data_IF_217209573197
#
_entry.id   IF_217209573197
#
_cell.length_a   1.000
_cell.length_b   1.000
_cell.length_c   1.000
_cell.angle_alpha   90.00
_cell.angle_beta   90.00
_cell.angle_gamma   90.00
#
_symmetry.space_group_name_H-M   'P 1'
#
loop_
_entity.id
_entity.type
_entity.pdbx_description
1 polymer ?
#
# COMPACT_ATOMS: atom_id res chain seq x y z
N UNK A 1 18.63 -50.46 12.87
CA UNK A 1 20.20 -49.44 12.27
C UNK A 1 19.94 -48.73 13.51
N UNK A 2 20.13 -48.51 15.06
CA UNK A 2 20.36 -47.59 15.42
C UNK A 2 22.04 -47.34 16.17
N UNK A 3 22.41 -45.61 15.84
CA UNK A 3 23.83 -45.19 16.67
C UNK A 3 23.26 -43.98 15.57
N UNK A 4 23.64 -42.73 15.90
CA UNK A 4 24.84 -42.34 17.61
C UNK A 4 24.32 -41.16 17.82
N UNK A 5 23.82 -40.77 19.00
CA UNK A 5 24.02 -39.01 19.61
C UNK A 5 25.07 -39.35 20.27
N UNK A 6 26.33 -38.72 20.07
CA UNK A 6 27.06 -37.69 20.76
C UNK A 6 27.19 -36.33 21.35
N UNK A 7 27.31 -36.78 22.94
CA UNK A 7 27.39 -35.69 23.60
C UNK A 7 28.32 -35.09 23.56
N UNK A 8 28.96 -33.28 23.52
CA UNK A 8 29.67 -33.22 23.69
C UNK A 8 29.70 -31.61 25.03
N UNK A 9 30.89 -32.08 26.11
CA UNK A 9 30.90 -30.92 27.41
C UNK A 9 31.48 -29.59 27.14
N UNK A 10 31.01 -29.08 27.88
CA UNK A 10 31.71 -27.85 28.11
C UNK A 10 33.34 -28.07 28.70
N UNK A 11 33.82 -26.88 27.71
CA UNK A 11 35.22 -26.51 28.02
C UNK A 11 34.80 -25.06 28.16
N UNK A 12 35.57 -24.45 29.54
CA UNK A 12 35.34 -23.13 30.26
C UNK A 12 36.81 -22.77 29.53
N UNK A 13 37.67 -21.76 28.93
CA UNK A 13 38.98 -21.43 29.09
C UNK A 13 38.60 -19.79 29.92
N UNK A 14 39.59 -19.61 31.08
CA UNK A 14 39.75 -18.84 31.90
C UNK A 14 40.51 -17.36 31.51
N UNK A 15 40.25 -16.66 30.77
CA UNK A 15 40.66 -15.58 30.10
C UNK A 15 41.34 -14.55 31.66
N UNK A 16 42.23 -14.63 31.49
CA UNK A 16 42.95 -13.71 32.37
C UNK A 16 42.79 -12.23 32.02
N UNK A 17 41.83 -11.40 33.13
CA UNK A 17 42.42 -10.08 33.12
C UNK A 17 43.75 -8.97 33.78
N UNK A 18 44.24 -8.93 32.82
CA UNK A 18 45.77 -8.41 33.52
C UNK A 18 45.18 -6.58 33.26
N UNK A 19 45.02 -6.34 34.51
CA UNK A 19 45.22 -4.99 34.70
C UNK A 19 46.07 -3.95 34.18
N UNK A 20 46.26 -3.22 33.19
CA UNK A 20 47.05 -2.18 32.91
C UNK A 20 46.51 -1.19 33.34
N UNK A 21 47.36 -0.65 34.69
CA UNK A 21 47.10 0.75 35.61
C UNK A 21 47.71 1.35 34.48
N UNK A 22 47.21 1.92 33.59
CA UNK A 22 47.56 3.41 32.60
C UNK A 22 47.55 4.55 33.68
N UNK A 23 48.27 5.33 33.36
CA UNK A 23 48.65 6.63 34.68
C UNK A 23 47.79 7.51 34.13
N UNK A 24 47.00 8.39 35.20
CA UNK A 24 45.81 8.96 34.98
C UNK A 24 47.18 10.54 35.32
N UNK A 25 47.41 11.32 34.04
CA UNK A 25 47.67 12.55 33.59
C UNK A 25 46.73 13.04 33.48
N UNK A 26 46.00 13.64 34.99
CA UNK A 26 44.80 14.46 34.35
C UNK A 26 46.00 15.79 34.64
N UNK A 27 45.87 16.31 33.09
CA UNK A 27 46.61 17.82 33.10
C UNK A 27 45.36 18.79 33.14
N UNK A 28 45.30 19.31 34.26
CA UNK A 28 44.38 19.96 34.70
C UNK A 28 44.96 21.42 34.04
N UNK A 29 44.45 22.10 32.78
CA UNK A 29 44.82 22.88 31.94
C UNK A 29 43.80 23.88 32.60
N UNK A 30 44.21 24.73 33.98
CA UNK A 30 43.11 25.99 34.12
C UNK A 30 43.97 27.08 33.48
N UNK A 31 43.15 27.13 32.09
CA UNK A 31 43.00 28.62 31.75
C UNK A 31 41.75 29.34 31.81
N UNK A 32 41.76 30.10 32.75
CA UNK A 32 41.20 30.98 32.85
C UNK A 32 41.80 31.90 31.47
N UNK A 33 40.81 32.84 31.35
CA UNK A 33 41.05 34.02 29.62
C UNK A 33 41.37 33.18 28.36
N UNK A 34 40.09 33.12 28.33
CA UNK A 34 40.05 32.88 26.55
C UNK A 34 38.45 32.81 26.31
N UNK A 35 37.60 33.45 27.18
CA UNK A 35 36.03 34.17 27.15
C UNK A 35 35.64 35.52 26.35
N UNK A 36 37.23 36.12 26.33
CA UNK A 36 37.08 37.68 26.33
C UNK A 36 37.99 38.15 25.45
N UNK A 37 38.65 37.42 24.24
CA UNK A 37 39.00 37.46 23.16
C UNK A 37 38.04 37.75 22.08
N UNK A 38 36.88 37.17 22.30
CA UNK A 38 36.33 37.23 20.50
C UNK A 38 35.07 38.21 20.90
N UNK A 39 35.16 38.69 21.90
CA UNK A 39 34.09 40.04 22.18
C UNK A 39 34.45 40.88 21.18
N UNK A 40 35.86 41.55 21.28
CA UNK A 40 36.82 42.72 20.85
C UNK A 40 37.13 42.82 19.48
N UNK A 41 37.17 41.62 18.65
CA UNK A 41 37.35 41.62 17.02
C UNK A 41 36.12 41.84 16.41
N UNK A 42 35.15 42.29 17.05
CA UNK A 42 33.51 43.70 16.83
C UNK A 42 34.04 44.99 15.94
N UNK A 43 35.39 44.83 15.39
CA UNK A 43 36.17 45.74 14.84
C UNK A 43 35.59 45.58 12.95
N UNK A 44 34.50 45.83 12.55
CA UNK A 44 34.08 46.28 11.44
C UNK A 44 34.49 45.20 10.22
N UNK A 45 34.23 44.31 9.91
CA UNK A 45 34.43 42.84 8.92
C UNK A 45 33.03 43.17 8.06
N UNK A 46 33.04 44.39 7.52
CA UNK A 46 32.01 44.11 6.37
C UNK A 46 31.96 43.12 5.44
N UNK A 47 31.04 42.37 5.64
CA UNK A 47 30.55 41.30 4.87
C UNK A 47 30.11 41.83 3.87
N UNK A 48 30.18 41.36 2.83
CA UNK A 48 30.17 41.87 1.04
C UNK A 48 28.80 41.02 0.68
N UNK A 49 29.22 39.51 1.30
CA UNK A 49 28.21 38.26 0.81
C UNK A 49 27.80 37.50 1.56
N UNK A 50 26.40 37.19 1.31
CA UNK A 50 26.10 36.06 2.73
C UNK A 50 25.41 34.86 1.63
N UNK A 51 25.13 33.52 2.10
CA UNK A 51 24.56 32.51 1.88
C UNK A 51 23.18 32.18 2.79
N UNK A 52 22.09 32.29 2.91
CA UNK A 52 21.72 30.76 3.74
C UNK A 52 21.16 29.73 2.92
N UNK A 53 21.32 28.81 4.24
CA UNK A 53 20.71 27.06 3.71
C UNK A 53 20.08 26.78 4.43
N UNK A 54 18.71 27.12 3.91
CA UNK A 54 17.36 26.09 4.43
C UNK A 54 17.44 24.91 4.28
N UNK A 55 17.73 24.37 4.86
CA UNK A 55 17.74 22.52 4.75
C UNK A 55 15.95 21.82 5.25
N UNK A 56 15.46 21.03 4.36
CA UNK A 56 13.89 20.67 5.15
C UNK A 56 14.25 19.25 4.50
N UNK A 57 14.51 18.30 5.86
CA UNK A 57 14.17 17.06 5.96
C UNK A 57 12.86 16.43 5.92
N UNK A 58 12.43 16.36 4.64
CA UNK A 58 11.13 15.52 4.79
C UNK A 58 10.70 14.28 4.82
N UNK A 59 12.27 13.70 5.12
CA UNK A 59 11.74 12.50 5.48
C UNK A 59 12.00 11.70 6.79
N UNK A 60 11.55 10.13 6.57
CA UNK A 60 11.53 9.58 8.12
C UNK A 60 12.97 9.62 8.54
N UNK A 61 14.21 9.68 7.97
CA UNK A 61 15.82 9.64 8.23
C UNK A 61 16.40 11.03 8.92
N UNK A 62 17.23 9.70 9.80
CA UNK A 62 17.99 10.95 10.67
C UNK A 62 19.46 11.32 9.80
N UNK A 63 19.62 12.35 9.77
CA UNK A 63 21.08 12.49 9.33
C UNK A 63 21.77 13.54 9.95
N UNK A 64 23.25 12.57 10.05
CA UNK A 64 24.15 12.63 11.02
C UNK A 64 25.39 13.82 9.66
N UNK A 65 25.83 14.47 10.31
CA UNK A 65 26.69 15.25 9.57
C UNK A 65 28.02 15.00 9.75
N UNK A 66 28.60 14.53 8.62
CA UNK A 66 30.08 13.92 8.44
C UNK A 66 31.41 14.42 8.04
N UNK A 67 30.76 16.10 7.49
CA UNK A 67 31.84 16.85 6.81
C UNK A 67 31.09 18.14 6.49
N UNK A 68 31.56 19.27 7.11
CA UNK A 68 31.53 20.59 6.64
C UNK A 68 32.77 21.35 6.45
N UNK A 69 32.79 21.92 5.43
CA UNK A 69 33.71 23.16 5.01
C UNK A 69 33.45 25.00 4.91
N UNK A 70 34.03 25.48 5.24
CA UNK A 70 33.66 27.10 4.72
C UNK A 70 34.88 27.30 4.47
N UNK A 71 35.20 27.26 2.99
CA UNK A 71 36.23 28.19 2.70
C UNK A 71 36.59 29.31 2.61
N UNK A 72 37.08 30.07 2.89
CA UNK A 72 37.81 31.52 2.93
C UNK A 72 38.11 32.10 3.77
N UNK A 73 38.48 33.19 4.34
CA UNK A 73 37.88 34.46 5.55
C UNK A 73 36.90 34.93 6.00
N UNK A 74 35.83 33.51 5.56
CA UNK A 74 34.81 33.22 5.95
C UNK A 74 34.75 32.82 7.42
N UNK A 75 33.86 33.91 8.42
CA UNK A 75 33.56 34.11 10.13
C UNK A 75 32.03 33.23 9.25
N UNK A 76 31.53 31.48 9.79
CA UNK A 76 30.61 31.44 10.05
C UNK A 76 29.94 32.41 11.19
N UNK A 77 28.89 33.37 10.86
CA UNK A 77 28.23 33.71 11.63
C UNK A 77 27.37 33.38 12.22
N UNK A 78 27.54 32.76 13.37
CA UNK A 78 26.38 32.23 14.31
C UNK A 78 25.84 31.21 13.97
N UNK A 79 25.94 30.37 12.91
CA UNK A 79 25.42 28.93 12.98
C UNK A 79 25.65 28.10 11.73
N UNK A 80 27.12 26.85 12.31
CA UNK A 80 27.46 26.18 11.89
C UNK A 80 26.27 24.82 10.99
N UNK A 81 26.61 24.10 9.79
CA UNK A 81 25.50 23.38 9.61
C UNK A 81 25.16 22.26 11.30
N UNK A 82 24.13 22.15 11.57
CA UNK A 82 23.60 20.98 12.46
C UNK A 82 24.44 19.80 12.48
N UNK A 83 24.99 19.22 13.54
CA UNK A 83 25.22 17.90 13.49
C UNK A 83 24.81 16.83 13.41
N UNK A 84 23.24 17.02 13.60
CA UNK A 84 22.12 16.12 13.63
C UNK A 84 21.22 16.97 12.94
N UNK A 85 20.03 16.23 11.99
CA UNK A 85 19.09 16.57 11.15
C UNK A 85 18.03 15.84 11.53
N UNK A 86 17.10 15.65 12.19
CA UNK A 86 16.17 15.25 12.74
C UNK A 86 14.81 14.98 11.50
N UNK A 87 14.07 13.73 11.41
CA UNK A 87 12.93 13.32 10.53
C UNK A 87 12.15 14.68 10.78
N UNK A 88 11.40 15.12 9.45
CA UNK A 88 10.65 16.40 9.54
C UNK A 88 11.67 17.56 9.82
N UNK A 89 12.51 18.31 10.40
CA UNK A 89 13.03 19.05 10.75
C UNK A 89 13.85 19.71 9.39
N UNK A 90 13.07 21.04 9.56
CA UNK A 90 13.58 22.04 8.87
C UNK A 90 14.67 22.76 9.89
N UNK A 91 16.03 23.17 8.81
CA UNK A 91 17.14 23.68 9.73
C UNK A 91 17.91 24.48 9.18
N UNK A 92 18.40 25.90 9.40
CA UNK A 92 19.26 26.43 8.66
C UNK A 92 20.76 27.46 8.88
N UNK A 93 21.59 27.57 8.10
CA UNK A 93 22.79 27.68 8.28
C UNK A 93 23.19 28.48 7.86
N UNK A 94 24.02 29.78 8.05
CA UNK A 94 24.51 31.26 7.67
C UNK A 94 25.70 31.36 7.30
N UNK A 95 26.15 31.39 5.75
CA UNK A 95 27.34 31.85 5.57
C UNK A 95 28.08 33.47 5.21
N UNK A 96 28.87 34.39 5.52
CA UNK A 96 29.17 35.52 5.44
C UNK A 96 30.48 35.52 5.28
N UNK A 97 30.64 36.02 4.03
CA UNK A 97 32.13 36.05 3.45
C UNK A 97 32.60 37.75 3.71
N UNK A 98 33.99 37.94 3.50
CA UNK A 98 34.04 39.78 3.63
C UNK A 98 35.04 40.04 2.49
N UNK A 99 35.95 39.05 1.93
CA UNK A 99 37.29 39.56 0.45
C UNK A 99 37.12 38.94 -0.41
N UNK A 100 36.60 37.54 -0.39
CA UNK A 100 36.86 36.64 -1.53
C UNK A 100 36.30 36.36 -2.90
N UNK A 101 37.28 36.33 -3.69
CA UNK A 101 37.05 36.37 -5.21
C UNK A 101 36.26 34.93 -5.66
N UNK A 102 36.65 33.44 -5.05
CA UNK A 102 37.14 32.52 -4.80
C UNK A 102 36.67 31.77 -4.02
N UNK A 103 35.60 31.06 -3.61
CA UNK A 103 35.48 30.03 -2.43
C UNK A 103 34.15 29.01 -2.46
N UNK A 104 34.37 27.68 -1.98
CA UNK A 104 33.54 26.30 -2.60
C UNK A 104 33.23 26.00 -0.84
N UNK A 105 31.88 26.30 -0.47
CA UNK A 105 31.22 25.73 1.00
C UNK A 105 30.60 24.48 0.48
N UNK A 106 30.30 23.67 1.43
CA UNK A 106 29.92 22.24 1.46
C UNK A 106 29.20 22.26 3.46
N UNK A 107 28.27 21.10 2.98
CA UNK A 107 28.11 20.31 4.30
C UNK A 107 27.47 18.94 3.71
N UNK A 108 28.04 17.73 4.55
CA UNK A 108 27.91 16.48 4.05
C UNK A 108 27.49 15.62 5.17
N UNK A 109 26.36 14.85 4.69
CA UNK A 109 25.32 14.53 5.87
C UNK A 109 25.07 12.84 5.61
N UNK A 110 25.22 11.53 6.52
CA UNK A 110 25.10 10.36 6.46
C UNK A 110 24.10 9.91 6.96
N UNK A 111 22.85 8.71 6.67
CA UNK A 111 22.02 8.41 6.84
C UNK A 111 21.97 7.31 6.05
N UNK A 112 21.09 5.69 7.16
CA UNK A 112 20.85 4.88 6.74
C UNK A 112 20.44 4.21 5.28
N UNK A 113 21.91 3.80 4.78
CA UNK A 113 21.95 3.33 3.40
C UNK A 113 22.67 4.64 2.53
N UNK A 114 23.14 5.78 2.81
CA UNK A 114 23.52 6.53 1.61
C UNK A 114 23.98 7.67 2.26
N UNK A 115 24.77 8.41 1.97
CA UNK A 115 25.11 9.97 1.71
C UNK A 115 24.64 11.00 1.48
N UNK A 116 24.69 12.47 1.53
CA UNK A 116 24.06 13.46 0.70
C UNK A 116 25.05 14.69 1.38
N UNK A 117 25.42 15.45 0.08
CA UNK A 117 26.40 16.97 -0.15
C UNK A 117 25.87 17.72 -0.37
N UNK A 118 25.81 19.22 0.06
CA UNK A 118 25.09 20.31 -0.18
C UNK A 118 26.06 21.62 -0.61
N UNK A 119 26.78 21.59 -1.37
CA UNK A 119 27.66 22.60 -2.00
C UNK A 119 26.94 23.92 -2.85
N UNK A 120 27.71 25.14 -2.02
CA UNK A 120 27.24 26.57 -2.79
C UNK A 120 28.45 27.16 -2.34
N UNK A 121 28.71 28.04 -3.43
CA UNK A 121 29.32 29.27 -3.71
C UNK A 121 28.54 30.87 -4.15
N UNK A 122 29.00 31.92 -3.65
CA UNK A 122 28.13 33.58 -3.52
C UNK A 122 29.36 34.38 -3.69
N UNK A 123 30.07 33.78 -4.91
CA UNK A 123 31.30 34.72 -5.32
C UNK A 123 31.15 36.17 -5.57
N UNK A 124 31.81 37.21 -5.27
CA UNK A 124 31.64 38.68 -5.22
C UNK A 124 31.39 39.00 -7.58
N UNK A 125 32.53 38.64 -7.73
CA UNK A 125 32.46 38.50 -9.27
C UNK A 125 31.97 37.56 -10.16
N UNK A 126 31.46 36.21 -10.05
CA UNK A 126 30.53 35.73 -10.99
C UNK A 126 29.67 34.99 -10.06
N UNK A 127 28.43 34.61 -11.37
CA UNK A 127 27.26 34.04 -10.80
C UNK A 127 27.36 33.15 -9.25
N UNK A 128 26.09 32.59 -8.44
CA UNK A 128 26.04 32.11 -6.99
C UNK A 128 25.96 30.49 -7.88
N UNK A 129 26.97 29.48 -7.61
CA UNK A 129 25.98 28.17 -7.67
C UNK A 129 26.26 27.37 -6.55
N UNK A 130 25.46 26.62 -6.83
CA UNK A 130 24.73 25.38 -5.84
C UNK A 130 24.85 24.00 -6.33
N UNK A 131 24.99 22.83 -5.79
CA UNK A 131 25.26 21.51 -6.17
C UNK A 131 24.69 20.64 -5.31
N UNK A 132 23.94 19.82 -5.30
CA UNK A 132 23.42 18.45 -4.55
C UNK A 132 23.90 17.35 -5.00
N UNK A 133 24.88 16.90 -4.35
CA UNK A 133 24.88 15.38 -4.68
C UNK A 133 24.54 14.48 -3.95
N UNK A 134 24.08 13.13 -4.27
CA UNK A 134 23.65 11.82 -2.85
C UNK A 134 24.19 10.56 -3.44
N UNK A 135 24.09 10.13 -2.75
CA UNK A 135 23.68 8.53 -3.35
C UNK A 135 22.73 7.68 -3.53
N UNK A 136 22.47 8.17 -4.64
CA UNK A 136 21.31 7.49 -5.47
C UNK A 136 20.38 6.17 -4.65
N UNK A 137 19.15 6.20 -3.88
CA UNK A 137 18.79 5.13 -3.87
C UNK A 137 16.92 5.50 -4.22
N UNK A 138 16.70 4.56 -4.75
CA UNK A 138 15.38 4.57 -5.21
C UNK A 138 14.17 5.46 -4.33
N UNK A 139 14.53 5.15 -3.41
CA UNK A 139 13.67 5.94 -1.40
C UNK A 139 13.86 7.15 -1.55
N UNK A 140 14.63 8.13 -2.22
CA UNK A 140 14.78 9.74 -1.32
C UNK A 140 15.21 10.46 -3.08
N UNK A 141 15.12 11.43 -2.74
CA UNK A 141 15.13 12.62 -3.81
C UNK A 141 15.86 13.86 -2.68
N UNK A 142 16.30 14.26 -3.52
CA UNK A 142 17.16 15.79 -3.26
C UNK A 142 16.82 17.13 -4.55
N UNK A 143 16.07 17.77 -4.22
CA UNK A 143 15.67 19.57 -4.94
C UNK A 143 16.07 20.59 -4.38
N UNK A 144 16.68 21.54 -4.97
CA UNK A 144 16.72 22.70 -4.45
C UNK A 144 16.37 23.79 -5.57
N UNK A 145 16.40 24.54 -4.84
CA UNK A 145 16.18 26.50 -5.80
C UNK A 145 17.50 27.11 -4.86
N UNK A 146 17.39 28.20 -5.86
CA UNK A 146 19.03 28.83 -5.64
C UNK A 146 18.66 30.17 -5.96
N UNK A 147 19.12 31.33 -4.70
CA UNK A 147 19.20 32.62 -4.77
C UNK A 147 19.99 33.32 -5.13
N UNK A 148 20.06 34.48 -5.84
CA UNK A 148 20.51 35.24 -6.43
C UNK A 148 21.11 36.48 -5.87
N UNK A 149 22.14 37.48 -5.84
CA UNK A 149 22.27 38.07 -5.56
C UNK A 149 23.88 38.33 -4.24
N UNK A 150 23.69 39.54 -3.67
CA UNK A 150 24.65 39.06 -2.46
C UNK A 150 24.47 38.73 -1.29
N UNK A 151 23.33 38.84 -1.08
CA UNK A 151 22.60 37.89 0.31
C UNK A 151 21.51 36.57 -0.13
N UNK A 152 21.88 35.75 -0.50
CA UNK A 152 21.52 34.19 -1.43
C UNK A 152 20.97 33.56 -0.97
N UNK A 153 19.79 33.01 -0.67
CA UNK A 153 19.06 31.68 0.08
C UNK A 153 19.34 31.07 -0.83
N UNK A 154 19.60 29.54 -0.25
CA UNK A 154 19.31 28.60 -1.02
C UNK A 154 18.72 27.25 -0.21
N UNK A 155 17.11 27.18 -0.63
CA UNK A 155 16.08 25.97 -0.16
C UNK A 155 16.62 24.09 -0.69
N UNK A 156 16.72 23.87 0.62
CA UNK A 156 17.04 22.40 0.00
C UNK A 156 16.50 21.30 0.58
N UNK A 157 15.43 20.65 -0.17
CA UNK A 157 14.29 19.64 -0.07
C UNK A 157 15.13 18.28 0.03
N UNK A 158 15.01 17.38 0.85
CA UNK A 158 15.45 15.88 1.11
C UNK A 158 14.21 15.43 1.11
N UNK A 159 13.33 14.60 0.56
CA UNK A 159 12.25 13.80 0.91
C UNK A 159 11.75 12.39 0.19
N UNK A 160 11.34 11.73 0.56
CA UNK A 160 11.17 10.23 0.45
C UNK A 160 10.37 10.50 -0.95
N UNK A 161 11.13 9.68 -1.80
CA UNK A 161 9.90 9.17 -3.43
C UNK A 161 8.48 8.63 -2.77
N UNK A 162 7.38 9.07 -3.49
CA UNK A 162 6.40 8.74 -2.76
C UNK A 162 6.48 7.34 -3.45
N UNK A 163 6.12 6.33 -2.80
CA UNK A 163 5.61 4.79 -3.29
C UNK A 163 4.71 4.45 -3.41
N UNK A 164 3.89 3.75 -4.46
CA UNK A 164 2.75 3.32 -4.31
C UNK A 164 2.74 1.28 -4.78
N UNK A 165 2.52 0.50 -3.36
CA UNK A 165 2.26 -0.56 -3.27
C UNK A 165 1.10 -1.35 -3.89
N UNK A 166 1.17 -2.37 -4.75
CA UNK A 166 0.22 -2.40 -5.28
C UNK A 166 -0.27 -4.10 -4.85
N UNK A 167 -1.28 -4.07 -4.43
CA UNK A 167 -1.40 -5.99 -3.91
C UNK A 167 -2.47 -6.06 -4.81
N UNK A 168 -2.64 -7.58 -5.63
CA UNK A 168 -3.82 -8.07 -5.91
C UNK A 168 -3.60 -9.14 -6.05
N UNK A 169 -5.34 -9.46 -5.02
CA UNK A 169 -5.34 -10.94 -4.82
C UNK A 169 -6.27 -11.32 -5.97
N UNK A 170 -6.04 -12.38 -6.55
CA UNK A 170 -6.57 -13.57 -7.65
C UNK A 170 -7.65 -14.34 -6.83
N UNK A 171 -8.81 -13.91 -6.31
CA UNK A 171 -9.96 -14.86 -5.36
C UNK A 171 -10.50 -15.82 -6.25
N UNK A 172 -10.30 -15.49 -8.29
CA UNK A 172 -10.62 -16.39 -8.48
C UNK A 172 -10.10 -18.04 -9.01
N UNK A 173 -11.24 -18.85 -9.40
CA UNK A 173 -10.32 -20.43 -9.69
C UNK A 173 -9.95 -19.82 -11.23
N UNK A 174 -9.82 -19.00 -11.83
CA UNK A 174 -9.25 -18.78 -13.25
C UNK A 174 -8.24 -17.97 -12.92
N UNK A 175 -7.21 -18.14 -13.76
CA UNK A 175 -5.62 -17.41 -13.71
C UNK A 175 -6.13 -16.38 -14.91
N UNK A 176 -5.69 -14.91 -14.49
CA UNK A 176 -5.28 -13.58 -15.16
C UNK A 176 -3.88 -13.62 -15.88
N UNK A 177 -4.03 -12.81 -16.76
CA UNK A 177 -2.80 -12.90 -18.07
C UNK A 177 -2.67 -11.44 -17.95
N UNK A 178 -1.79 -10.52 -17.69
CA UNK A 178 -0.97 -9.23 -17.65
C UNK A 178 -1.30 -8.80 -19.34
N UNK A 179 -2.43 -8.10 -20.45
CA UNK A 179 -2.34 -7.30 -21.49
C UNK A 179 -1.15 -6.19 -21.87
N UNK A 180 0.26 -6.89 -22.01
CA UNK A 180 0.90 -6.09 -22.24
C UNK A 180 0.79 -4.34 -22.64
N UNK A 181 0.11 -4.40 -24.05
CA UNK A 181 -0.21 -3.39 -25.01
C UNK A 181 -1.24 -1.82 -23.59
N UNK A 182 -2.01 -3.07 -22.90
CA UNK A 182 -3.15 -2.12 -21.82
C UNK A 182 -2.13 -1.23 -20.70
N UNK A 183 -1.06 -1.69 -20.49
CA UNK A 183 -0.15 -1.18 -19.53
C UNK A 183 0.23 0.51 -19.66
N UNK A 184 -0.33 1.12 -19.19
CA UNK A 184 -0.68 2.70 -19.71
C UNK A 184 0.04 3.75 -18.04
N UNK A 185 0.85 3.94 -18.38
CA UNK A 185 1.82 5.13 -16.98
C UNK A 185 1.68 6.31 -17.43
N UNK A 186 0.97 7.13 -16.82
CA UNK A 186 0.97 8.48 -17.20
C UNK A 186 1.88 8.95 -15.94
N UNK A 187 1.97 8.82 -15.01
CA UNK A 187 3.19 9.58 -13.97
C UNK A 187 3.91 7.97 -13.22
N UNK A 188 5.02 8.67 -12.52
CA UNK A 188 5.97 7.64 -12.14
C UNK A 188 6.31 6.58 -13.11
N UNK A 189 7.30 5.18 -12.51
CA UNK A 189 8.02 4.70 -12.92
C UNK A 189 7.99 3.11 -12.05
N UNK A 190 7.81 1.97 -12.46
CA UNK A 190 8.35 1.22 -11.66
C UNK A 190 9.17 0.59 -11.43
N UNK A 191 9.17 -0.19 -10.41
CA UNK A 191 10.39 -0.36 -9.28
C UNK A 191 10.20 -2.03 -9.79
N UNK A 192 9.16 -2.52 -9.38
CA UNK A 192 8.68 -3.83 -9.44
C UNK A 192 7.66 -3.86 -10.32
N UNK A 193 7.87 -4.36 -11.57
CA UNK A 193 6.94 -4.79 -12.75
C UNK A 193 5.60 -5.44 -12.61
N UNK A 194 4.56 -5.62 -12.62
CA UNK A 194 3.33 -6.28 -12.56
C UNK A 194 3.24 -7.22 -13.46
N UNK A 195 3.31 -8.30 -12.59
CA UNK A 195 3.66 -9.78 -13.22
C UNK A 195 2.88 -10.15 -14.65
N UNK A 196 2.99 -11.02 -15.64
CA UNK A 196 2.28 -10.83 -16.67
C UNK A 196 1.70 -12.25 -16.72
N UNK A 197 1.25 -12.93 -15.45
CA UNK A 197 0.23 -13.62 -14.90
C UNK A 197 -0.05 -13.75 -13.64
N UNK A 198 -1.37 -13.54 -13.08
CA UNK A 198 -1.06 -13.96 -11.63
C UNK A 198 -2.47 -15.84 -11.78
N UNK A 199 -1.61 -16.69 -10.68
CA UNK A 199 -2.47 -17.87 -10.99
C UNK A 199 -3.94 -17.92 -10.16
N UNK A 200 -4.65 -19.00 -10.59
CA UNK A 200 -6.05 -18.94 -9.88
C UNK A 200 -5.92 -18.59 -8.13
N UNK A 201 -6.64 -18.40 -7.65
CA UNK A 201 -6.20 -18.09 -5.50
C UNK A 201 -4.82 -17.22 -5.44
N UNK A 202 -4.16 -17.00 -6.40
CA UNK A 202 -3.06 -16.46 -6.28
C UNK A 202 -3.32 -14.86 -5.91
N UNK A 203 -2.16 -14.30 -5.56
CA UNK A 203 -1.58 -13.11 -4.80
C UNK A 203 -0.36 -12.25 -5.48
N UNK A 204 -0.52 -11.02 -6.35
CA UNK A 204 0.59 -10.18 -6.69
C UNK A 204 0.90 -9.40 -6.36
N UNK A 205 1.93 -9.23 -6.37
CA UNK A 205 2.62 -7.40 -5.72
C UNK A 205 3.66 -6.95 -6.53
N UNK A 206 3.27 -5.29 -6.73
CA UNK A 206 4.28 -4.73 -7.84
C UNK A 206 4.02 -3.60 -7.12
N UNK A 207 5.39 -2.38 -7.20
CA UNK A 207 5.90 -1.50 -6.88
C UNK A 207 5.91 -0.12 -7.88
N UNK A 208 5.46 1.20 -7.63
CA UNK A 208 5.80 2.13 -8.52
C UNK A 208 6.15 3.27 -7.79
N UNK A 209 7.30 4.06 -7.77
CA UNK A 209 7.60 5.32 -7.54
C UNK A 209 7.32 6.86 -8.41
N UNK A 210 7.08 7.69 -8.14
CA UNK A 210 7.69 8.96 -8.78
C UNK A 210 8.43 9.45 -8.89
N UNK A 211 8.42 9.22 -10.38
CA UNK A 211 10.07 8.73 -11.34
C UNK A 211 10.27 10.10 -11.18
N UNK A 212 9.74 11.35 -11.74
CA UNK A 212 10.49 12.68 -11.97
C UNK A 212 10.07 13.85 -10.24
N UNK A 213 9.18 13.03 -9.47
CA UNK A 213 9.67 13.81 -8.33
C UNK A 213 9.07 15.45 -8.34
N UNK A 214 7.72 15.68 -9.73
CA UNK A 214 7.05 16.67 -9.63
C UNK A 214 6.29 16.63 -8.48
N UNK A 215 6.03 15.97 -7.87
CA UNK A 215 5.06 15.81 -7.16
C UNK A 215 3.05 15.75 -8.42
N UNK A 216 3.24 14.83 -9.20
CA UNK A 216 2.23 15.11 -9.71
C UNK A 216 1.41 13.48 -9.29
N UNK A 217 2.49 13.03 -8.49
CA UNK A 217 1.98 11.25 -7.74
C UNK A 217 2.24 10.23 -8.64
N UNK A 218 1.57 9.26 -8.60
CA UNK A 218 1.81 7.70 -9.43
C UNK A 218 0.25 7.95 -9.84
N UNK A 219 0.36 7.36 -11.12
CA UNK A 219 -0.80 7.12 -11.89
C UNK A 219 -0.43 6.43 -13.15
N UNK A 220 -1.48 5.19 -13.53
CA UNK A 220 -1.43 4.70 -14.46
C UNK A 220 -2.57 3.46 -14.28
N UNK A 221 -2.52 2.25 -15.35
CA UNK A 221 -3.57 1.21 -15.50
C UNK A 221 -2.88 0.17 -16.19
N UNK A 222 -3.35 -1.18 -15.73
CA UNK A 222 -3.20 -2.27 -16.97
C UNK A 222 -4.46 -3.08 -16.34
N UNK A 223 -4.48 -3.86 -17.57
CA UNK A 223 -5.66 -5.16 -17.87
C UNK A 223 -5.05 -6.28 -17.75
N UNK A 224 -5.92 -6.85 -16.85
CA UNK A 224 -5.30 -8.24 -16.86
C UNK A 224 -6.77 -9.32 -17.27
N UNK A 225 -6.81 -10.39 -18.17
CA UNK A 225 -7.34 -10.87 -18.88
C UNK A 225 -7.66 -12.35 -18.13
N UNK A 226 -9.22 -12.75 -17.98
CA UNK A 226 -9.00 -14.32 -17.93
C UNK A 226 -8.70 -15.32 -19.00
N UNK A 227 -7.63 -15.92 -18.09
CA UNK A 227 -7.44 -17.37 -19.16
C UNK A 227 -8.59 -18.55 -19.32
N UNK A 228 -9.48 -18.40 -19.66
CA UNK A 228 -10.57 -19.70 -19.71
C UNK A 228 -10.43 -19.97 -21.02
N UNK A 229 -10.17 -21.53 -21.20
CA UNK A 229 -10.05 -21.97 -22.35
C UNK A 229 -11.07 -22.18 -23.48
N UNK A 230 -12.32 -21.39 -23.01
CA UNK A 230 -13.40 -21.67 -23.79
C UNK A 230 -14.30 -20.49 -23.56
N UNK A 231 -14.11 -19.42 -22.64
CA UNK A 231 -15.36 -18.51 -22.53
C UNK A 231 -15.11 -17.75 -23.52
N UNK A 232 -16.21 -16.62 -23.39
CA UNK A 232 -15.61 -14.99 -23.85
C UNK A 232 -15.21 -14.08 -22.96
N UNK A 233 -13.68 -13.59 -23.66
CA UNK A 233 -12.62 -12.66 -22.63
C UNK A 233 -13.64 -11.85 -21.59
N UNK A 234 -13.39 -12.38 -20.39
CA UNK A 234 -13.49 -10.99 -19.61
C UNK A 234 -12.33 -10.53 -19.05
N UNK A 235 -12.67 -9.12 -18.72
CA UNK A 235 -11.34 -8.49 -18.83
C UNK A 235 -11.46 -7.18 -17.40
N UNK A 236 -10.45 -7.29 -16.44
CA UNK A 236 -10.53 -6.98 -15.44
C UNK A 236 -9.55 -5.68 -15.59
N UNK A 237 -9.99 -4.45 -15.86
CA UNK A 237 -9.23 -3.27 -15.81
C UNK A 237 -8.50 -2.53 -14.29
N UNK A 238 -7.62 -2.10 -14.39
CA UNK A 238 -7.35 -2.00 -12.77
C UNK A 238 -6.49 -0.22 -13.19
N UNK A 239 -7.07 0.56 -12.42
CA UNK A 239 -6.71 2.33 -12.84
C UNK A 239 -6.48 2.79 -11.33
N UNK A 240 -5.67 3.33 -11.20
CA UNK A 240 -5.04 3.93 -9.94
C UNK A 240 -4.69 5.71 -10.57
N UNK A 241 -5.50 6.47 -9.90
CA UNK A 241 -4.56 7.94 -9.66
C UNK A 241 -4.91 8.10 -7.84
N UNK A 242 -3.95 7.99 -6.92
CA UNK A 242 -3.98 8.17 -5.55
C UNK A 242 -4.05 9.83 -5.34
N UNK A 243 -3.71 10.72 -6.48
CA UNK A 243 -3.97 11.99 -6.37
C UNK A 243 -5.53 12.56 -6.28
N UNK A 244 -6.30 11.76 -7.00
CA UNK A 244 -8.20 12.10 -7.37
C UNK A 244 -8.88 11.25 -6.35
N UNK A 245 -7.95 10.06 -5.66
CA UNK A 245 -8.61 9.05 -4.81
C UNK A 245 -9.54 8.05 -5.53
N UNK A 246 -9.53 8.33 -6.79
CA UNK A 246 -9.91 7.44 -8.00
C UNK A 246 -9.01 5.97 -8.04
N UNK A 247 -9.85 4.86 -7.62
CA UNK A 247 -9.17 3.57 -7.51
C UNK A 247 -10.53 2.91 -8.61
N UNK A 248 -10.47 2.15 -9.41
CA UNK A 248 -11.84 2.15 -10.16
C UNK A 248 -11.38 0.71 -10.75
N UNK A 249 -12.29 -0.58 -11.10
CA UNK A 249 -12.28 -1.49 -11.87
C UNK A 249 -13.60 -1.59 -12.34
N UNK A 250 -13.36 -2.05 -13.68
CA UNK A 250 -14.60 -1.99 -14.56
C UNK A 250 -15.57 -3.25 -14.74
N UNK A 251 -15.09 -3.95 -13.69
CA UNK A 251 -15.83 -5.44 -13.38
C UNK A 251 -16.53 -5.42 -12.06
N UNK A 252 -17.82 -5.42 -12.06
CA UNK A 252 -19.16 -5.91 -11.58
C UNK A 252 -18.90 -6.56 -10.59
N UNK A 253 -17.99 -7.54 -10.27
CA UNK A 253 -18.36 -7.97 -8.89
C UNK A 253 -16.61 -8.06 -8.59
N UNK A 254 -15.92 -7.01 -8.61
CA UNK A 254 -14.66 -6.57 -8.09
C UNK A 254 -14.90 -5.56 -6.54
N UNK A 255 -14.26 -6.10 -5.79
CA UNK A 255 -14.33 -5.23 -4.88
C UNK A 255 -12.32 -4.55 -4.57
N UNK A 256 -12.31 -3.36 -4.27
CA UNK A 256 -10.91 -2.80 -3.82
C UNK A 256 -11.03 -2.36 -2.30
N UNK A 257 -9.65 -2.34 -2.06
CA UNK A 257 -10.05 -1.77 -0.20
C UNK A 257 -7.96 -1.28 -0.45
N UNK A 258 -8.05 0.06 0.14
CA UNK A 258 -6.83 0.63 0.40
C UNK A 258 -6.84 1.59 1.31
N UNK A 259 -5.41 2.08 1.73
CA UNK A 259 -5.69 3.83 1.67
C UNK A 259 -4.80 4.17 0.94
N UNK A 260 -5.89 5.28 0.42
CA UNK A 260 -4.87 5.97 -0.62
C UNK A 260 -4.21 7.40 -0.42
N UNK A 261 -4.15 7.71 0.59
CA UNK A 261 -3.51 8.90 1.61
C UNK A 261 -2.95 8.54 2.88
N UNK A 262 -1.44 8.72 2.90
CA UNK A 262 -0.56 8.34 3.34
C UNK A 262 1.02 8.33 2.72
N UNK A 263 2.08 8.48 3.74
CA UNK A 263 2.92 8.80 3.20
C UNK A 263 3.92 7.23 2.72
N UNK A 264 2.64 6.65 2.69
CA UNK A 264 2.69 5.10 1.75
C UNK A 264 1.51 4.58 1.27
N UNK A 265 0.76 4.85 0.01
CA UNK A 265 -0.68 4.18 -0.27
C UNK A 265 -0.28 2.97 -0.16
N UNK A 266 -1.09 2.28 -0.14
CA UNK A 266 -1.01 0.86 -0.43
C UNK A 266 -2.28 0.83 -1.53
N UNK A 267 -2.64 -0.48 -2.02
CA UNK A 267 -3.59 -0.72 -2.81
C UNK A 267 -3.77 -2.03 -3.25
N UNK A 268 -5.52 -2.28 -2.69
CA UNK A 268 -5.86 -4.23 -2.72
C UNK A 268 -6.79 -3.81 -3.73
N UNK A 269 -6.44 -4.93 -4.85
CA UNK A 269 -7.91 -5.32 -5.82
C UNK A 269 -8.12 -6.93 -5.27
N UNK A 270 -9.05 -6.73 -5.25
CA UNK A 270 -9.76 -8.42 -5.07
C UNK A 270 -10.62 -8.49 -6.24
N UNK A 271 -10.58 -9.93 -6.77
CA UNK A 271 -11.28 -10.46 -7.78
C UNK A 271 -11.83 -11.30 -7.20
N UNK A 272 -13.25 -11.23 -7.85
CA UNK A 272 -14.43 -12.77 -6.91
C UNK A 272 -14.91 -13.54 -8.73
N UNK A 273 -14.74 -14.65 -8.44
CA UNK A 273 -15.79 -15.09 -9.38
C UNK A 273 -17.06 -15.12 -9.12
N UNK A 274 -18.35 -14.78 -10.22
CA UNK A 274 -19.50 -14.59 -9.67
C UNK A 274 -19.67 -15.99 -8.98
N UNK A 275 -20.47 -15.88 -8.16
CA UNK A 275 -21.59 -17.11 -7.02
C UNK A 275 -22.50 -17.70 -7.91
N UNK A 276 -21.97 -18.65 -8.05
CA UNK A 276 -23.39 -19.51 -8.73
C UNK A 276 -24.06 -20.21 -7.84
N UNK A 277 -25.68 -19.70 -8.23
CA UNK A 277 -26.87 -20.60 -6.82
C UNK A 277 -27.50 -21.63 -7.97
N UNK A 278 -27.38 -22.49 -7.31
CA UNK A 278 -28.38 -23.62 -7.79
C UNK A 278 -29.49 -23.76 -6.64
N UNK A 279 -30.97 -23.88 -7.33
CA UNK A 279 -31.80 -24.56 -6.42
C UNK A 279 -32.57 -25.70 -7.19
N UNK A 280 -32.01 -26.93 -6.18
CA UNK A 280 -32.88 -28.39 -6.45
C UNK A 280 -34.02 -28.03 -5.72
N UNK A 281 -35.07 -28.57 -7.21
CA UNK A 281 -36.62 -28.54 -6.17
C UNK A 281 -36.99 -30.03 -6.42
N UNK A 282 -36.84 -30.21 -5.53
CA UNK A 282 -37.04 -31.48 -4.99
C UNK A 282 -38.81 -31.68 -5.13
N UNK A 283 -39.52 -31.26 -4.67
CA UNK A 283 -41.18 -31.55 -4.81
C UNK A 283 -41.78 -31.84 -5.91
N UNK A 284 -42.78 -32.40 -6.02
CA UNK A 284 -43.65 -32.34 -6.89
C UNK A 284 -44.85 -31.33 -8.01
N UNK A 285 -44.36 -30.51 -7.03
CA UNK A 285 -44.92 -28.79 -7.55
C UNK A 285 -43.71 -28.17 -9.02
N UNK A 286 -44.43 -27.32 -9.80
CA UNK A 286 -43.64 -26.57 -10.42
C UNK A 286 -43.11 -25.40 -9.65
N UNK A 287 -41.97 -25.24 -9.29
CA UNK A 287 -41.23 -24.03 -8.95
C UNK A 287 -41.49 -22.48 -9.88
N UNK A 288 -42.38 -21.40 -9.35
CA UNK A 288 -42.80 -20.53 -10.54
C UNK A 288 -41.79 -18.87 -10.09
N UNK A 289 -40.91 -18.33 -10.91
CA UNK A 289 -40.17 -17.37 -10.12
C UNK A 289 -41.63 -16.16 -10.44
N UNK A 290 -41.14 -15.39 -9.55
CA UNK A 290 -42.20 -14.22 -8.88
C UNK A 290 -40.78 -13.37 -9.58
N UNK A 291 -41.02 -12.21 -11.36
CA UNK A 291 -40.09 -11.73 -11.81
C UNK A 291 -39.86 -10.25 -10.46
N UNK A 292 -41.05 -9.57 -10.01
CA UNK A 292 -40.95 -8.63 -9.65
C UNK A 292 -40.39 -8.81 -8.07
N UNK A 293 -39.97 -10.05 -7.69
CA UNK A 293 -39.61 -10.52 -6.33
C UNK A 293 -37.87 -10.34 -6.49
N UNK A 294 -37.16 -10.54 -7.70
CA UNK A 294 -35.40 -10.58 -7.99
C UNK A 294 -34.97 -9.24 -7.67
N UNK A 295 -33.98 -9.41 -6.68
CA UNK A 295 -33.33 -8.18 -6.06
C UNK A 295 -31.88 -8.24 -6.46
N UNK A 296 -31.04 -7.63 -6.95
CA UNK A 296 -29.86 -7.90 -6.61
C UNK A 296 -29.68 -6.58 -5.40
N UNK A 297 -29.12 -6.90 -4.20
CA UNK A 297 -28.19 -5.60 -3.67
C UNK A 297 -27.43 -4.97 -4.00
N UNK A 298 -26.28 -5.93 -4.56
CA UNK A 298 -25.01 -5.48 -4.36
C UNK A 298 -24.38 -6.11 -5.69
N UNK A 299 -25.00 -5.60 -6.71
CA UNK A 299 -23.83 -6.07 -8.31
C UNK A 299 -25.46 -6.02 -9.26
N UNK A 300 -25.05 -7.09 -10.02
CA UNK A 300 -25.88 -7.43 -10.91
C UNK A 300 -25.48 -8.71 -11.27
N UNK A 301 -26.89 -9.17 -12.08
CA UNK A 301 -26.95 -10.93 -12.42
C UNK A 301 -26.17 -11.04 -13.74
N UNK A 302 -25.16 -12.17 -13.48
CA UNK A 302 -24.63 -12.62 -14.70
C UNK A 302 -25.17 -13.69 -15.47
N UNK A 303 -26.22 -14.12 -14.99
CA UNK A 303 -27.91 -14.93 -15.58
C UNK A 303 -28.91 -14.69 -14.87
N UNK A 304 -29.93 -14.53 -15.40
CA UNK A 304 -30.93 -14.47 -14.21
C UNK A 304 -31.77 -15.88 -13.67
N UNK A 305 -32.29 -15.72 -12.49
CA UNK A 305 -32.83 -16.51 -12.36
C UNK A 305 -33.74 -17.71 -13.05
N UNK A 306 -33.84 -18.82 -13.52
CA UNK A 306 -34.76 -19.66 -14.32
C UNK A 306 -36.59 -19.02 -13.47
N UNK A 307 -37.30 -18.60 -14.63
CA UNK A 307 -38.51 -18.37 -14.46
C UNK A 307 -39.40 -19.37 -13.99
N UNK A 308 -39.41 -20.38 -14.80
CA UNK A 308 -39.62 -22.04 -13.22
C UNK A 308 -38.51 -23.03 -13.41
N UNK A 309 -38.96 -23.92 -12.66
CA UNK A 309 -38.21 -25.00 -12.09
C UNK A 309 -39.16 -26.43 -11.80
N UNK A 310 -39.01 -27.58 -12.98
CA UNK A 310 -39.65 -28.71 -13.01
C UNK A 310 -39.86 -28.71 -11.75
N UNK A 311 -40.86 -30.21 -11.47
CA UNK A 311 -40.66 -31.09 -10.34
C UNK A 311 -39.63 -31.81 -10.06
N UNK A 312 -38.66 -32.34 -10.10
CA UNK A 312 -37.53 -32.65 -9.60
C UNK A 312 -36.40 -32.21 -10.10
N UNK A 313 -36.33 -31.02 -10.13
CA UNK A 313 -35.59 -30.42 -11.63
C UNK A 313 -34.65 -29.84 -10.98
N UNK A 314 -33.76 -28.28 -11.42
CA UNK A 314 -32.87 -28.04 -10.99
C UNK A 314 -32.56 -26.79 -11.72
N UNK A 315 -32.95 -25.56 -11.03
CA UNK A 315 -32.42 -24.24 -11.76
C UNK A 315 -30.87 -23.65 -11.14
N UNK A 316 -30.38 -22.91 -12.08
CA UNK A 316 -28.99 -22.84 -11.82
C UNK A 316 -28.55 -21.33 -12.76
N UNK A 317 -27.80 -20.28 -11.94
CA UNK A 317 -27.80 -19.03 -12.24
C UNK A 317 -26.46 -17.96 -11.27
N UNK A 318 -26.16 -17.02 -12.28
CA UNK A 318 -24.91 -16.62 -11.64
C UNK A 318 -25.41 -15.49 -11.17
N UNK A 319 -24.45 -14.97 -9.89
CA UNK A 319 -24.90 -13.88 -9.48
C UNK A 319 -23.27 -12.96 -9.60
N UNK A 320 -23.26 -11.61 -9.89
CA UNK A 320 -22.01 -11.06 -9.32
C UNK A 320 -21.87 -10.07 -8.33
N UNK A 321 -22.99 -10.37 -7.79
CA UNK A 321 -22.88 -9.31 -6.33
C UNK A 321 -23.18 -10.63 -5.31
N UNK A 322 -22.96 -9.59 -4.25
CA UNK A 322 -22.78 -10.39 -3.07
C UNK A 322 -23.79 -10.78 -1.88
N UNK A 323 -25.18 -9.56 -2.60
CA UNK A 323 -26.57 -9.71 -2.32
C UNK A 323 -27.39 -9.69 -2.61
N UNK A 324 -28.51 -10.60 -2.57
CA UNK A 324 -29.99 -10.69 -3.23
C UNK A 324 -31.15 -11.26 -2.54
N UNK A 325 -32.10 -11.21 -3.15
CA UNK A 325 -32.84 -12.46 -3.21
C UNK A 325 -34.22 -12.69 -4.40
N UNK A 326 -34.86 -13.54 -4.61
CA UNK A 326 -35.89 -13.98 -5.11
C UNK A 326 -36.72 -14.75 -4.73
N UNK A 327 -38.02 -14.87 -5.51
CA UNK A 327 -38.98 -15.62 -4.31
C UNK A 327 -39.51 -16.49 -5.69
N UNK A 328 -40.09 -17.80 -5.42
CA UNK A 328 -40.47 -18.74 -6.23
C UNK A 328 -41.41 -18.86 -5.36
N UNK A 329 -42.91 -18.81 -5.96
CA UNK A 329 -44.09 -19.61 -6.08
C UNK A 329 -44.16 -20.92 -6.51
N UNK A 330 -44.81 -22.10 -5.42
CA UNK A 330 -45.71 -23.52 -5.87
C UNK A 330 -47.15 -23.58 -5.58
N UNK A 331 -47.54 -24.52 -6.32
CA UNK A 331 -48.57 -24.60 -6.35
C UNK A 331 -48.79 -26.43 -6.59
N UNK A 332 -49.00 -27.50 -5.87
CA UNK A 332 -48.74 -28.96 -5.70
C UNK A 332 -50.33 -29.61 -6.36
N UNK A 333 -51.52 -28.97 -6.57
CA UNK A 333 -52.53 -28.80 -7.19
C UNK A 333 -53.18 -29.69 -6.13
N UNK A 334 -53.34 -29.88 -4.77
CA UNK A 334 -53.75 -30.57 -3.41
C UNK A 334 -54.10 -29.38 -2.71
N UNK A 335 -54.08 -28.16 -2.74
CA UNK A 335 -54.35 -27.64 -2.44
C UNK A 335 -53.22 -26.58 -1.77
N UNK A 336 -52.17 -26.82 -1.17
CA UNK A 336 -51.04 -26.34 -0.63
C UNK A 336 -50.32 -25.43 -1.63
N UNK A 337 -50.41 -23.97 -1.26
CA UNK A 337 -49.68 -23.25 -2.00
C UNK A 337 -48.78 -22.60 -1.30
N UNK A 338 -47.79 -22.30 -1.57
CA UNK A 338 -47.11 -20.53 -0.80
C UNK A 338 -45.90 -20.23 -1.88
N UNK A 339 -44.87 -19.58 -0.76
CA UNK A 339 -43.76 -19.35 -1.57
C UNK A 339 -42.49 -19.20 -0.75
N UNK A 340 -41.41 -19.67 -1.52
CA UNK A 340 -40.33 -19.41 -1.04
C UNK A 340 -39.30 -18.63 -0.91
N UNK A 341 -38.77 -17.86 -0.41
CA UNK A 341 -37.71 -16.75 -0.71
C UNK A 341 -36.33 -17.14 -0.43
N UNK A 342 -35.41 -16.82 -1.40
CA UNK A 342 -34.42 -17.30 -1.32
C UNK A 342 -33.42 -15.79 -1.23
N UNK A 343 -32.24 -16.22 -0.01
CA UNK A 343 -31.65 -15.20 0.38
C UNK A 343 -30.49 -15.22 0.49
N UNK A 344 -29.47 -15.02 -0.42
CA UNK A 344 -27.82 -14.95 -0.52
C UNK A 344 -26.91 -13.45 0.09
N UNK A 345 -26.32 -13.78 0.62
CA UNK A 345 -24.97 -12.87 1.33
C UNK A 345 -23.78 -13.84 1.26
N UNK A 346 -23.09 -12.70 1.19
CA UNK A 346 -21.52 -13.14 0.74
C UNK A 346 -20.89 -13.06 1.96
N UNK A 347 -21.48 -11.99 2.83
CA UNK A 347 -20.65 -11.03 4.17
C UNK A 347 -20.81 -12.05 5.07
N UNK A 348 -21.79 -13.24 4.90
CA UNK A 348 -22.17 -14.02 6.28
C UNK A 348 -22.04 -15.31 5.50
N UNK A 349 -21.20 -16.21 6.32
CA UNK A 349 -20.95 -17.67 5.96
C UNK A 349 -21.94 -18.45 6.11
N UNK A 350 -23.34 -17.80 5.71
CA UNK A 350 -24.83 -18.09 5.36
C UNK A 350 -25.64 -17.69 4.63
N UNK A 351 -25.79 -18.43 3.46
CA UNK A 351 -26.78 -18.02 2.68
C UNK A 351 -28.79 -19.06 3.72
N UNK A 352 -29.75 -17.84 3.23
CA UNK A 352 -30.54 -18.28 3.64
C UNK A 352 -32.03 -18.57 3.54
N UNK A 353 -32.59 -19.61 3.34
CA UNK A 353 -34.05 -19.76 2.64
C UNK A 353 -35.25 -19.42 3.59
N UNK A 354 -36.12 -17.96 3.59
CA UNK A 354 -36.93 -17.93 3.85
C UNK A 354 -38.64 -18.59 3.02
N UNK A 355 -38.92 -19.08 3.78
CA UNK A 355 -40.20 -19.83 3.55
C UNK A 355 -41.68 -19.56 3.80
N UNK A 356 -42.48 -18.24 3.36
CA UNK A 356 -43.81 -18.43 4.03
C UNK A 356 -44.52 -19.19 3.42
N UNK A 357 -45.18 -20.56 4.61
CA UNK A 357 -46.20 -21.62 4.19
C UNK A 357 -46.13 -22.87 4.95
N UNK A 358 -46.64 -23.84 5.54
CA UNK A 358 -46.20 -25.37 6.10
C UNK A 358 -45.48 -25.77 5.48
N UNK A 359 -44.39 -25.63 5.88
CA UNK A 359 -42.88 -26.69 5.59
C UNK A 359 -41.72 -26.17 6.14
N UNK A 360 -41.11 -27.00 6.61
CA UNK A 360 -39.52 -26.77 6.98
C UNK A 360 -38.64 -27.36 6.42
N UNK A 361 -37.58 -26.29 6.07
CA UNK A 361 -36.74 -27.04 4.90
C UNK A 361 -35.24 -26.66 5.38
N UNK A 362 -34.10 -27.01 4.56
CA UNK A 362 -32.58 -26.52 4.93
C UNK A 362 -32.21 -26.17 3.70
N UNK A 363 -31.40 -24.76 3.41
CA UNK A 363 -30.11 -24.55 3.10
C UNK A 363 -29.27 -24.88 3.45
N UNK A 364 -28.00 -25.82 2.52
CA UNK A 364 -26.74 -26.06 3.40
C UNK A 364 -25.93 -25.20 2.59
N UNK A 365 -25.12 -24.31 3.19
CA UNK A 365 -23.93 -23.66 2.36
C UNK A 365 -22.36 -24.98 2.60
N UNK A 366 -22.81 -25.93 0.98
CA UNK A 366 -21.55 -26.83 1.63
C UNK A 366 -20.39 -26.56 0.89
N UNK A 367 -19.98 -25.55 0.07
CA UNK A 367 -18.59 -25.29 -0.67
C UNK A 367 -18.78 -23.61 -1.68
N UNK A 368 -18.37 -22.75 -1.36
CA UNK A 368 -17.78 -21.28 -1.92
C UNK A 368 -16.93 -22.18 -2.96
N UNK A 369 -17.36 -21.73 -4.73
CA UNK A 369 -18.05 -20.70 -5.10
C UNK A 369 -19.42 -20.83 -5.43
N UNK A 370 -20.11 -21.75 -4.92
CA UNK A 370 -21.62 -22.54 -4.87
C UNK A 370 -22.30 -22.03 -4.46
N UNK A 371 -23.42 -21.87 -3.98
CA UNK A 371 -24.79 -21.72 -2.95
C UNK A 371 -26.14 -23.01 -3.94
N UNK A 372 -26.33 -23.79 -2.78
CA UNK A 372 -27.00 -24.66 -2.86
C UNK A 372 -28.15 -24.98 -1.94
N UNK A 373 -29.47 -24.15 -2.74
CA UNK A 373 -30.73 -24.64 -2.11
C UNK A 373 -31.47 -25.71 -2.33
N UNK A 374 -32.02 -26.64 -1.28
CA UNK A 374 -33.23 -27.50 -1.57
C UNK A 374 -34.58 -27.22 -0.91
N UNK A 375 -35.28 -27.40 -2.25
CA UNK A 375 -36.46 -27.15 -1.86
C UNK A 375 -37.75 -28.44 -2.01
N UNK A 376 -37.67 -29.27 -0.61
CA UNK A 376 -38.08 -30.32 -0.37
C UNK A 376 -39.36 -30.91 0.04
N UNK A 377 -40.40 -31.79 0.21
CA UNK A 377 -41.40 -31.90 0.68
C UNK A 377 -41.31 -31.92 2.31
N UNK A 378 -42.37 -30.94 2.64
CA UNK A 378 -42.30 -31.29 4.57
C UNK A 378 -42.60 -32.73 4.65
N UNK A 379 -41.77 -33.87 4.92
CA UNK A 379 -42.24 -35.10 5.87
C UNK A 379 -42.67 -34.43 6.83
N UNK A 380 -43.88 -34.94 6.95
CA UNK A 380 -45.08 -34.73 8.06
C UNK A 380 -44.13 -35.43 9.48
N UNK A 381 -43.67 -35.18 10.49
CA UNK A 381 -43.14 -34.96 11.18
C UNK A 381 -43.53 -36.67 12.06
N UNK A 382 -43.10 -37.82 11.75
CA UNK A 382 -43.58 -38.84 12.17
C UNK A 382 -44.32 -39.32 13.61
N UNK A 383 -45.39 -38.63 14.07
CA UNK A 383 -45.74 -38.86 15.01
C UNK A 383 -45.13 -39.63 16.24
N UNK A 384 -43.92 -39.61 16.73
CA UNK A 384 -43.95 -40.96 17.55
C UNK A 384 -44.75 -41.12 18.67
N UNK A 385 -45.36 -42.32 18.67
CA UNK A 385 -46.92 -42.19 19.07
C UNK A 385 -46.11 -42.20 20.60
N UNK A 386 -47.00 -41.55 21.67
CA UNK A 386 -46.77 -41.81 23.01
C UNK A 386 -47.01 -42.82 23.29
N UNK A 387 -46.24 -43.81 23.68
CA UNK A 387 -46.38 -44.93 24.34
C UNK A 387 -47.08 -44.57 25.28
N UNK A 388 -48.75 -44.88 25.10
CA UNK A 388 -49.39 -44.80 26.50
C UNK A 388 -48.98 -46.04 27.58
N UNK A 389 -48.54 -45.88 28.46
CA UNK A 389 -48.49 -46.63 30.24
C UNK A 389 -50.23 -46.86 30.23
#
# INVERSE_FOLDING_TARGET
>A
MSENAQNLAAQNPSHETKTHEDARRTTTYQGDVAEDACSNLSEKISFNRSTTVNFHNNTSLTLDLTGASCQGDSILHNVPPPNVIQPGQQVQWIQKVSSLEWYSSYASYSFPGGSLTVKWTNPISSGNTYTMSWDPTPDYNMTYTGGKGTEATVDVYFVANEKLDITFYNQSDLSLTLDPASLLIQDGEFTTQPPASIVAGGQANWTMVDGDNTGKGIKGSCIYQFQAANAEPGAATLSWDPSNSMLSTNQSSGGYGGEATGSYPSLSFYFHSPLQAILYNQTNATLTLDPASVQNQDGEFVSQPPASIAPQGQGTWNVAGTKGSCTYQYDDGSGNSGSAELWWDKSYPACQINISGQGGYRGSNDNYPSLNFYFQPHLPHANTGSHGQ
#
